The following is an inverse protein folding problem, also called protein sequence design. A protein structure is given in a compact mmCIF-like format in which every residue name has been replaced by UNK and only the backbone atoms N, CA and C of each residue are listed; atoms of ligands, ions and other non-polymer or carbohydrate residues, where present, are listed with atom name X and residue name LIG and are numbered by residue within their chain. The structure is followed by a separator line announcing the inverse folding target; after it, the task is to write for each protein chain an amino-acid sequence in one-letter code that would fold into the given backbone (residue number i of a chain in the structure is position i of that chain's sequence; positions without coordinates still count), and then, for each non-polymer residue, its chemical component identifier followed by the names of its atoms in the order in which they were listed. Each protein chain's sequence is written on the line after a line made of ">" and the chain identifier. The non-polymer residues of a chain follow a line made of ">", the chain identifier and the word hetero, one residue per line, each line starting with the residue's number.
data_IF_930948466277
#
_entry.id   IF_930948466277
#
_cell.length_a   1.000
_cell.length_b   1.000
_cell.length_c   1.000
_cell.angle_alpha   90.00
_cell.angle_beta   90.00
_cell.angle_gamma   90.00
#
_symmetry.space_group_name_H-M   'P 1'
#
loop_
_entity.id
_entity.type
_entity.pdbx_description
1 polymer ?
#
# COMPACT_ATOMS: atom_id res chain seq x y z
N UNK A 1 -8.27 -9.64 -11.23
CA UNK A 1 -8.79 -8.43 -11.36
C UNK A 1 -10.19 -8.25 -10.51
N UNK A 2 -9.89 -7.20 -9.81
CA UNK A 2 -10.83 -6.55 -8.95
C UNK A 2 -12.48 -6.87 -9.84
N UNK A 3 -12.26 -6.20 -10.94
CA UNK A 3 -13.48 -6.41 -11.45
C UNK A 3 -14.50 -7.46 -12.15
N UNK A 4 -13.48 -8.88 -11.61
CA UNK A 4 -14.04 -9.90 -12.00
C UNK A 4 -15.21 -10.31 -10.65
N UNK A 5 -14.54 -9.74 -9.57
CA UNK A 5 -14.95 -9.81 -8.10
C UNK A 5 -15.86 -8.99 -7.84
N UNK A 6 -16.00 -7.93 -8.39
CA UNK A 6 -16.74 -6.08 -8.00
C UNK A 6 -17.80 -5.93 -9.45
N UNK A 7 -18.23 -6.82 -10.36
CA UNK A 7 -18.24 -5.98 -11.33
C UNK A 7 -18.20 -4.39 -11.73
N UNK A 8 -18.82 -3.86 -12.07
CA UNK A 8 -18.97 -2.29 -12.84
C UNK A 8 -18.48 -1.55 -11.43
N UNK A 9 -16.94 -1.11 -11.20
CA UNK A 9 -17.07 -0.05 -10.14
C UNK A 9 -17.89 1.15 -10.18
N UNK A 10 -18.95 1.23 -9.63
CA UNK A 10 -19.77 2.81 -9.23
C UNK A 10 -19.42 3.58 -8.47
N UNK A 11 -18.25 3.60 -7.32
CA UNK A 11 -18.04 4.60 -6.47
C UNK A 11 -16.55 4.20 -5.70
N UNK A 12 -16.17 4.98 -5.73
CA UNK A 12 -14.73 5.17 -4.90
C UNK A 12 -14.84 5.94 -3.84
N UNK A 13 -14.40 5.61 -2.52
CA UNK A 13 -14.77 6.46 -1.07
C UNK A 13 -12.88 6.68 -0.46
N UNK A 14 -12.58 7.24 -0.31
CA UNK A 14 -10.91 8.23 -0.15
C UNK A 14 -11.14 8.62 1.06
N UNK A 15 -10.03 8.90 1.76
CA UNK A 15 -9.60 10.02 3.08
C UNK A 15 -9.24 11.43 2.20
N UNK A 16 -10.11 12.54 2.23
CA UNK A 16 -9.80 13.91 1.77
C UNK A 16 -8.67 14.38 2.66
N UNK A 17 -7.99 14.84 1.85
CA UNK A 17 -6.53 15.47 2.11
C UNK A 17 -5.37 14.56 2.13
N UNK A 18 -5.53 13.24 2.06
CA UNK A 18 -4.28 12.33 1.92
C UNK A 18 -4.33 11.82 0.54
N UNK A 19 -4.84 12.34 -0.55
CA UNK A 19 -4.65 12.27 -2.38
C UNK A 19 -4.83 13.54 -2.60
N UNK A 20 -4.24 13.75 -3.77
CA UNK A 20 -4.36 14.97 -4.51
C UNK A 20 -5.68 15.24 -4.93
N UNK A 21 -6.11 16.87 -5.28
CA UNK A 21 -7.65 16.93 -5.36
C UNK A 21 -8.26 16.28 -7.02
N UNK A 22 -9.25 15.48 -6.38
CA UNK A 22 -9.48 14.55 -7.71
C UNK A 22 -10.93 15.04 -8.17
N UNK A 23 -11.04 14.85 -9.77
CA UNK A 23 -12.22 14.86 -10.19
C UNK A 23 -13.90 14.03 -9.65
N UNK A 24 -14.85 14.44 -9.59
CA UNK A 24 -15.79 14.25 -8.29
C UNK A 24 -16.23 12.68 -9.38
N UNK A 25 -16.34 12.51 -10.64
CA UNK A 25 -16.36 11.27 -11.48
C UNK A 25 -14.91 10.89 -12.55
N UNK A 26 -14.81 9.67 -12.53
CA UNK A 26 -13.73 9.26 -13.22
C UNK A 26 -14.23 8.55 -13.50
N UNK A 27 -14.00 8.07 -15.48
CA UNK A 27 -14.46 7.41 -16.57
C UNK A 27 -13.47 6.05 -16.39
N UNK A 28 -13.78 4.69 -16.27
CA UNK A 28 -13.87 3.78 -16.46
C UNK A 28 -14.36 2.87 -17.60
N UNK A 29 -13.55 2.54 -18.35
CA UNK A 29 -14.14 2.29 -19.79
C UNK A 29 -15.86 2.75 -20.38
N UNK A 30 -16.53 2.38 -20.32
CA UNK A 30 -17.95 2.28 -20.65
C UNK A 30 -18.63 2.84 -19.59
N UNK A 31 -18.36 3.02 -18.49
CA UNK A 31 -18.61 3.44 -17.34
C UNK A 31 -17.94 4.43 -16.59
N UNK A 32 -18.67 5.37 -15.47
CA UNK A 32 -17.93 6.34 -14.61
C UNK A 32 -18.32 5.93 -12.91
N UNK A 33 -17.10 5.73 -12.27
CA UNK A 33 -16.82 5.68 -10.97
C UNK A 33 -17.12 6.87 -10.22
N UNK A 34 -18.02 7.36 -9.48
CA UNK A 34 -17.52 8.27 -8.16
C UNK A 34 -16.84 8.46 -7.66
N UNK A 35 -16.41 9.59 -7.69
CA UNK A 35 -15.24 9.76 -6.06
C UNK A 35 -15.41 9.92 -5.22
N UNK A 36 -15.67 9.87 -3.69
CA UNK A 36 -16.10 10.25 -3.25
C UNK A 36 -15.07 10.89 -1.60
N UNK A 37 -14.45 11.97 -1.92
CA UNK A 37 -13.86 11.96 -0.30
C UNK A 37 -14.62 12.44 1.05
N UNK A 38 -13.98 11.82 2.12
CA UNK A 38 -14.62 11.94 3.60
C UNK A 38 -13.55 12.31 4.09
N UNK A 39 -13.56 13.22 4.65
CA UNK A 39 -12.51 13.49 6.15
C UNK A 39 -12.26 12.48 7.38
N UNK A 40 -13.49 11.73 7.87
CA UNK A 40 -12.96 10.89 8.71
C UNK A 40 -12.44 9.56 8.41
N UNK A 41 -12.05 9.07 6.89
CA UNK A 41 -11.82 7.61 6.71
C UNK A 41 -10.68 7.32 6.95
N UNK A 42 -9.93 6.17 7.33
CA UNK A 42 -8.92 6.17 7.73
C UNK A 42 -7.94 6.49 6.64
N UNK A 43 -6.59 6.83 6.94
CA UNK A 43 -5.52 6.89 6.27
C UNK A 43 -4.82 5.57 5.63
N UNK A 44 -4.42 5.59 4.04
CA UNK A 44 -3.78 4.43 3.49
C UNK A 44 -4.60 3.76 3.28
N UNK A 45 -6.14 3.69 2.84
CA UNK A 45 -6.80 2.87 2.95
C UNK A 45 -8.05 3.65 1.94
N UNK A 46 -8.59 2.75 0.82
CA UNK A 46 -9.44 3.14 -0.41
C UNK A 46 -10.82 1.73 -0.06
N UNK A 47 -12.06 2.59 -0.09
CA UNK A 47 -12.73 1.56 -0.47
C UNK A 47 -13.79 1.52 -1.76
N UNK A 48 -13.65 0.52 -2.82
CA UNK A 48 -14.12 0.22 -3.79
C UNK A 48 -15.39 -0.52 -3.85
N UNK A 49 -16.52 -0.16 -4.31
CA UNK A 49 -18.03 -0.17 -4.38
C UNK A 49 -18.01 -0.64 -5.83
N UNK A 50 -18.87 -1.76 -5.97
CA UNK A 50 -19.46 -2.41 -7.24
C UNK A 50 -20.46 -2.85 -7.46
N UNK A 51 -21.04 -3.58 -8.62
CA UNK A 51 -22.13 -4.18 -8.73
C UNK A 51 -22.80 -5.11 -7.47
N UNK A 52 -24.17 -4.90 -7.41
CA UNK A 52 -24.75 -5.88 -5.75
C UNK A 52 -24.42 -5.89 -5.14
N UNK A 53 -24.14 -4.68 -4.50
CA UNK A 53 -23.17 -4.51 -2.98
C UNK A 53 -22.34 -4.84 -2.70
N UNK A 54 -20.78 -5.33 -3.77
CA UNK A 54 -20.14 -5.72 -3.44
C UNK A 54 -19.32 -4.63 -3.39
N UNK A 55 -18.38 -4.83 -1.80
CA UNK A 55 -17.54 -3.89 -1.24
C UNK A 55 -16.25 -4.58 -1.20
N UNK A 56 -15.23 -3.70 -1.56
CA UNK A 56 -13.67 -4.29 -0.84
C UNK A 56 -13.12 -3.20 -0.29
N UNK A 57 -11.96 -3.11 0.76
CA UNK A 57 -11.40 -2.13 1.34
C UNK A 57 -9.91 -2.31 0.49
N UNK A 58 -9.25 -1.38 0.03
CA UNK A 58 -7.84 -1.49 -0.56
C UNK A 58 -7.05 -0.58 0.31
N UNK A 59 -6.03 -1.56 1.08
CA UNK A 59 -4.87 -0.58 0.85
C UNK A 59 -4.00 0.23 -0.15
N UNK A 60 -3.42 1.15 0.70
CA UNK A 60 -2.54 2.34 -0.01
C UNK A 60 -1.45 2.14 -0.03
N UNK A 61 -0.57 1.56 -0.53
CA UNK A 61 0.92 1.95 -0.45
C UNK A 61 1.79 2.92 -0.65
N UNK A 62 2.09 3.70 0.39
CA UNK A 62 2.75 5.66 0.03
C UNK A 62 3.66 4.95 -1.38
N UNK A 63 3.54 5.89 -2.12
CA UNK A 63 4.32 6.10 -3.75
C UNK A 63 5.72 6.13 -2.84
N UNK A 64 6.10 6.27 -1.48
CA UNK A 64 7.59 6.57 -1.93
C UNK A 64 8.12 5.41 -1.06
N UNK A 65 7.67 4.46 -0.97
CA UNK A 65 7.89 3.39 -0.48
C UNK A 65 8.37 2.53 -1.39
N UNK A 66 9.94 1.75 -0.61
CA UNK A 66 10.93 1.25 -1.70
C UNK A 66 10.20 -0.06 -2.19
N UNK A 67 10.37 -0.46 -3.25
CA UNK A 67 9.95 -1.45 -4.62
C UNK A 67 10.05 -2.55 -4.05
N UNK A 68 10.56 -3.23 -3.11
CA UNK A 68 10.77 -5.14 -2.58
C UNK A 68 9.78 -4.13 -0.83
N UNK A 69 9.35 -3.46 -0.82
CA UNK A 69 8.56 -3.18 0.42
C UNK A 69 7.20 -2.92 0.39
N UNK A 70 6.94 -2.15 -0.82
CA UNK A 70 5.53 -2.36 -1.41
C UNK A 70 4.95 -3.91 -2.00
N UNK A 71 6.04 -4.50 -2.38
CA UNK A 71 5.61 -5.76 -3.15
C UNK A 71 5.57 -6.70 -1.81
N UNK A 72 6.47 -6.94 -0.74
CA UNK A 72 6.16 -7.73 0.83
C UNK A 72 4.85 -7.15 1.65
N UNK A 73 4.52 -5.79 1.69
CA UNK A 73 3.12 -5.53 1.71
C UNK A 73 1.96 -5.77 1.75
N UNK A 74 1.76 -5.60 -0.54
CA UNK A 74 0.55 -6.20 -0.85
C UNK A 74 0.70 -7.54 -0.81
N UNK A 75 2.05 -8.66 -0.56
CA UNK A 75 1.31 -9.64 -0.12
C UNK A 75 1.18 -10.34 1.17
N UNK A 76 1.19 -9.55 1.64
CA UNK A 76 0.68 -9.87 3.80
C UNK A 76 -0.41 -9.50 3.17
N UNK A 77 -1.02 -7.83 2.96
CA UNK A 77 -2.26 -7.54 2.41
C UNK A 77 -3.36 -8.36 1.99
N UNK A 78 -2.77 -9.56 0.71
CA UNK A 78 -3.35 -10.06 0.26
C UNK A 78 -3.54 -11.57 0.68
N UNK A 79 -3.47 -11.92 1.63
CA UNK A 79 -3.04 -13.19 2.03
C UNK A 79 -4.64 -13.64 2.76
N UNK A 80 -5.03 -14.76 2.68
CA UNK A 80 -6.73 -15.08 2.76
C UNK A 80 -6.86 -15.09 4.75
N UNK A 81 -7.80 -13.93 4.60
CA UNK A 81 -7.88 -13.90 6.85
C UNK A 81 -6.77 -13.30 7.37
N UNK A 82 -6.35 -12.83 6.80
CA UNK A 82 -4.88 -11.66 7.56
C UNK A 82 -6.39 -10.99 8.50
N UNK A 83 -6.07 -10.69 9.60
CA UNK A 83 -6.44 -9.76 10.34
C UNK A 83 -5.53 -8.65 10.78
N UNK A 84 -4.63 -8.68 10.10
CA UNK A 84 -3.68 -7.53 10.45
C UNK A 84 -4.26 -5.91 9.76
N UNK A 85 -4.24 -5.04 11.28
CA UNK A 85 -4.44 -4.01 11.02
C UNK A 85 -3.58 -3.09 9.60
N UNK A 86 -3.95 -1.78 9.07
CA UNK A 86 -3.75 -1.30 7.98
C UNK A 86 -2.06 -0.75 8.74
N UNK A 87 -2.29 0.39 9.57
CA UNK A 87 -0.82 0.28 10.45
C UNK A 87 -0.14 -0.68 10.38
N UNK A 88 -0.33 -1.88 11.52
CA UNK A 88 0.46 -3.35 11.10
C UNK A 88 1.12 -3.81 9.93
N UNK A 89 0.48 -3.56 8.56
CA UNK A 89 0.50 -3.98 7.35
C UNK A 89 1.98 -3.03 7.06
N UNK A 90 1.58 -1.11 7.39
CA UNK A 90 2.43 -0.29 6.77
C UNK A 90 3.92 -0.81 7.77
N UNK A 91 3.89 -1.17 8.95
CA UNK A 91 5.02 -1.17 9.95
C UNK A 91 5.62 -2.57 9.45
N UNK A 92 4.82 -3.72 9.31
CA UNK A 92 5.74 -4.67 8.68
C UNK A 92 6.71 -4.06 7.28
N UNK A 93 6.60 -3.05 6.84
CA UNK A 93 7.33 -2.13 5.62
C UNK A 93 8.52 -1.51 6.42
N UNK A 94 8.20 -1.18 7.83
CA UNK A 94 9.08 -0.06 8.42
C UNK A 94 9.82 -0.97 9.48
N UNK A 95 9.79 -2.62 9.27
CA UNK A 95 11.00 -3.05 9.91
C UNK A 95 11.82 -3.70 9.36
N UNK A 96 10.87 -4.30 7.82
CA UNK A 96 11.90 -4.62 6.85
C UNK A 96 13.17 -3.40 6.68
N UNK A 97 12.75 -2.60 6.61
CA UNK A 97 13.39 -1.05 6.01
C UNK A 97 14.73 -1.11 7.13
N UNK A 98 14.00 -1.47 8.48
CA UNK A 98 15.71 -1.27 9.24
C UNK A 98 16.42 -2.45 9.50
N UNK A 99 16.14 -3.44 9.52
CA UNK A 99 16.59 -4.67 8.61
C UNK A 99 17.73 -4.99 7.62
N UNK A 100 17.17 -4.23 6.62
CA UNK A 100 17.94 -3.84 5.59
C UNK A 100 19.61 -2.90 5.93
N UNK A 101 18.42 -1.99 6.55
CA UNK A 101 19.46 -0.38 6.82
C UNK A 101 20.89 -1.15 8.01
N UNK A 102 20.49 -2.20 8.52
CA UNK A 102 21.37 -2.66 9.62
C UNK A 102 22.40 -3.84 8.74
N UNK A 103 21.98 -4.71 7.83
CA UNK A 103 22.57 -5.20 6.65
C UNK A 103 23.61 -5.01 6.04
N UNK A 104 23.25 -3.71 5.60
CA UNK A 104 23.90 -2.28 4.71
C UNK A 104 24.28 -1.91 5.19
N UNK A 105 24.89 -1.60 6.98
CA UNK A 105 25.39 -0.82 7.57
C UNK A 105 26.68 -1.64 8.29
N UNK A 106 26.13 -3.48 8.29
CA UNK A 106 27.17 -4.06 8.31
C UNK A 106 28.16 -4.67 7.44
N UNK A 107 27.34 -4.16 6.17
CA UNK A 107 28.05 -4.41 5.01
C UNK A 107 29.67 -3.65 4.92
N UNK A 108 29.34 -2.54 5.39
CA UNK A 108 30.10 -1.40 4.95
C UNK A 108 30.26 -1.54 5.99
N UNK A 109 30.72 -1.49 6.87
CA UNK A 109 31.61 -1.74 7.98
C UNK A 109 32.67 -2.69 8.29
N UNK A 110 32.05 -3.98 7.13
CA UNK A 110 32.76 -5.27 6.43
C UNK A 110 34.17 -5.13 5.59
N UNK A 111 33.28 -4.08 4.60
CA UNK A 111 34.21 -3.58 4.15
C UNK A 111 34.96 -2.79 4.07
N UNK A 112 34.95 -1.94 5.24
CA UNK A 112 35.85 -1.19 5.67
C UNK A 112 37.00 -1.63 6.78
N UNK A 113 36.68 -2.86 7.23
CA UNK A 113 37.71 -3.49 8.48
C UNK A 113 38.32 -4.23 7.02
N UNK A 114 38.24 -4.74 6.50
CA UNK A 114 38.83 -6.18 5.38
C UNK A 114 40.27 -5.44 5.33
N UNK A 115 40.96 -4.95 6.03
CA UNK A 115 42.38 -4.11 5.32
C UNK A 115 43.72 -3.93 6.15
N UNK A 116 43.91 -4.78 7.31
CA UNK A 116 45.03 -5.30 8.25
C UNK A 116 45.29 -6.60 8.57
N UNK A 117 46.22 -7.41 7.73
CA UNK A 117 47.01 -8.38 8.28
C UNK A 117 48.22 -7.85 9.12
N UNK A 118 48.67 -7.35 9.85
CA UNK A 118 50.23 -7.29 10.24
C UNK A 118 51.09 -8.47 10.71
N UNK A 119 52.16 -7.91 10.06
CA UNK A 119 53.18 -8.98 9.86
C UNK A 119 53.61 -9.73 8.38
#
# INVERSE_FOLDING_TARGET
>A
MLSVRLGPIDRVVYKLGDWAAAPATLAIGAHSARLDGYRLQPPNTMEVHGADDARVVLLVVPPHTNQDRAHATMMAAAHPNDDTTVDGLLMISLRERESRSQRSAAQARWEGDGGSLPG
#
